data_IF_599735238588
#
_entry.id   IF_599735238588
#
_cell.length_a   1.000
_cell.length_b   1.000
_cell.length_c   1.000
_cell.angle_alpha   90.00
_cell.angle_beta   90.00
_cell.angle_gamma   90.00
#
_symmetry.space_group_name_H-M   'P 1'
#
loop_
_entity.id
_entity.type
_entity.pdbx_description
1 polymer ?
#
# COMPACT_ATOMS: atom_id res chain seq x y z
N UNK A 1 -14.68 -11.24 -7.16
CA UNK A 1 -14.06 -10.75 -8.15
C UNK A 1 -13.95 -9.16 -8.54
N UNK A 2 -12.93 -8.28 -8.20
CA UNK A 2 -13.63 -6.58 -8.55
C UNK A 2 -12.17 -6.44 -9.32
N UNK A 3 -12.65 -6.32 -10.57
CA UNK A 3 -11.82 -5.66 -11.66
C UNK A 3 -11.19 -4.66 -11.35
N UNK A 4 -9.71 -4.02 -11.04
CA UNK A 4 -8.70 -3.21 -11.32
C UNK A 4 -8.92 -1.67 -11.95
N UNK A 5 -9.67 -1.98 -12.86
CA UNK A 5 -10.36 -1.04 -14.46
C UNK A 5 -11.06 0.04 -14.15
N UNK A 6 -12.28 -0.21 -12.83
CA UNK A 6 -13.31 0.66 -12.81
C UNK A 6 -13.14 1.49 -10.99
N UNK A 7 -12.23 0.74 -10.75
CA UNK A 7 -12.83 1.74 -9.16
C UNK A 7 -11.39 1.36 -8.33
N UNK A 8 -11.31 1.58 -7.60
CA UNK A 8 -10.67 1.03 -6.11
C UNK A 8 -10.74 -0.66 -5.70
N UNK A 9 -9.67 -1.20 -5.54
CA UNK A 9 -9.90 -2.76 -5.09
C UNK A 9 -10.21 -2.39 -4.02
N UNK A 10 -11.33 -3.05 -3.15
CA UNK A 10 -11.68 -2.99 -1.64
C UNK A 10 -11.61 -4.38 -1.44
N UNK A 11 -11.32 -4.50 -0.20
CA UNK A 11 -10.65 -5.68 0.40
C UNK A 11 -11.34 -5.70 1.75
N UNK A 12 -11.33 -4.91 2.39
CA UNK A 12 -12.08 -4.83 3.64
C UNK A 12 -13.27 -5.73 4.56
N UNK A 13 -13.62 -5.98 3.66
CA UNK A 13 -14.33 -7.60 4.09
C UNK A 13 -13.53 -9.25 3.69
N UNK A 14 -12.67 -9.08 2.97
CA UNK A 14 -12.08 -10.62 2.87
C UNK A 14 -10.68 -10.41 3.47
N UNK A 15 -10.03 -9.23 3.40
CA UNK A 15 -8.86 -9.31 4.17
C UNK A 15 -8.53 -9.90 6.09
N UNK A 16 -7.35 -10.62 6.06
CA UNK A 16 -7.15 -11.25 7.37
C UNK A 16 -6.29 -10.70 8.17
N UNK A 17 -5.58 -10.23 9.01
CA UNK A 17 -4.34 -10.51 9.46
C UNK A 17 -3.58 -11.75 8.97
N UNK A 18 -4.21 -12.67 9.31
CA UNK A 18 -3.50 -14.52 9.29
C UNK A 18 -3.42 -14.53 7.43
N UNK A 19 -3.83 -13.86 6.58
CA UNK A 19 -3.60 -14.06 5.22
C UNK A 19 -2.19 -12.95 4.44
N UNK A 20 -1.87 -12.21 5.71
CA UNK A 20 -0.38 -11.52 5.60
C UNK A 20 0.51 -12.49 6.19
N UNK A 21 0.81 -13.48 4.67
CA UNK A 21 1.85 -14.28 4.92
C UNK A 21 3.44 -13.34 5.35
N UNK A 22 3.11 -12.44 4.97
CA UNK A 22 4.62 -11.55 5.56
C UNK A 22 4.62 -11.90 6.63
N UNK A 23 4.45 -12.79 7.66
CA UNK A 23 5.36 -13.51 8.79
C UNK A 23 6.53 -14.57 8.07
N UNK A 24 6.01 -14.86 6.57
CA UNK A 24 7.31 -16.12 6.25
C UNK A 24 8.46 -15.32 5.63
N UNK A 25 7.85 -13.84 5.12
CA UNK A 25 8.97 -12.98 4.17
C UNK A 25 9.57 -12.78 5.56
N UNK A 26 9.54 -12.07 6.65
CA UNK A 26 10.30 -11.05 7.14
C UNK A 26 11.35 -12.11 8.42
N UNK A 27 10.96 -13.22 8.29
CA UNK A 27 11.80 -13.92 9.11
C UNK A 27 12.90 -14.86 8.48
N UNK A 28 13.17 -14.34 7.14
CA UNK A 28 14.35 -15.27 6.62
C UNK A 28 15.24 -13.67 6.08
N UNK A 29 14.77 -12.33 5.83
CA UNK A 29 15.40 -11.42 5.16
C UNK A 29 15.38 -11.71 3.60
N UNK A 30 14.61 -12.28 3.06
CA UNK A 30 15.02 -12.59 1.85
C UNK A 30 13.81 -11.56 0.83
N UNK A 31 13.69 -10.80 1.68
CA UNK A 31 12.77 -9.31 0.60
C UNK A 31 13.48 -8.05 1.11
N UNK A 32 13.97 -7.97 -0.45
CA UNK A 32 14.86 -6.49 -0.30
C UNK A 32 14.09 -5.28 -0.60
N UNK A 33 12.51 -5.58 -1.16
CA UNK A 33 11.48 -4.65 -1.92
C UNK A 33 10.36 -5.26 -1.45
N UNK A 34 9.29 -4.23 -1.10
CA UNK A 34 8.04 -4.75 -1.35
C UNK A 34 7.07 -3.49 -1.75
N UNK A 35 6.54 -3.94 -3.04
CA UNK A 35 4.95 -2.74 -3.54
C UNK A 35 3.98 -3.29 -3.20
N UNK A 36 3.42 -1.35 -3.00
CA UNK A 36 2.27 -1.91 -1.98
C UNK A 36 1.11 -1.04 -3.60
N UNK A 37 -0.09 -1.80 -3.70
CA UNK A 37 -1.08 -1.57 -4.19
C UNK A 37 -2.28 -0.79 -4.09
N UNK A 38 -2.78 -0.30 -4.87
CA UNK A 38 -4.04 0.89 -4.96
C UNK A 38 -5.39 -0.06 -4.09
N UNK A 39 -4.83 -0.76 -3.15
CA UNK A 39 -6.02 -1.57 -2.98
C UNK A 39 -7.11 -0.76 -1.32
N UNK A 40 -8.10 -0.59 -1.05
CA UNK A 40 -8.56 0.38 -0.28
C UNK A 40 -8.85 -1.06 1.10
N UNK A 41 -8.68 -0.39 2.29
CA UNK A 41 -8.84 -1.44 3.38
C UNK A 41 -9.44 -0.56 4.46
N UNK A 42 -10.73 -0.43 4.62
CA UNK A 42 -11.35 0.69 6.06
C UNK A 42 -11.14 0.13 6.97
N UNK A 43 -10.28 -1.34 7.36
CA UNK A 43 -9.79 -1.48 9.06
C UNK A 43 -8.16 -1.22 9.14
N UNK A 44 -7.86 -0.59 8.05
CA UNK A 44 -6.32 -0.25 8.07
C UNK A 44 -5.98 0.88 7.65
N UNK A 45 -6.57 1.69 6.74
CA UNK A 45 -6.75 2.93 6.54
C UNK A 45 -8.00 3.33 5.97
N UNK A 46 -9.24 4.46 6.45
CA UNK A 46 -10.61 4.83 6.26
C UNK A 46 -10.68 6.01 4.76
N UNK A 47 -9.04 6.15 4.49
CA UNK A 47 -9.23 7.74 4.14
C UNK A 47 -8.55 7.01 2.81
N UNK A 48 -7.70 6.48 2.52
CA UNK A 48 -6.19 5.92 1.53
C UNK A 48 -6.20 4.76 1.45
N UNK A 49 -5.64 4.53 0.13
CA UNK A 49 -5.38 3.24 -0.80
C UNK A 49 -4.16 3.19 -0.12
N UNK A 50 -3.58 1.80 0.11
CA UNK A 50 -2.05 0.87 1.17
C UNK A 50 -1.01 1.73 0.12
N UNK A 51 -0.65 2.24 -1.08
CA UNK A 51 -0.12 3.19 -1.45
C UNK A 51 0.48 4.02 -1.13
N UNK A 52 -0.54 4.53 -1.04
CA UNK A 52 -1.26 6.47 -0.33
C UNK A 52 -1.05 6.58 1.43
N UNK A 53 -1.04 5.12 2.23
CA UNK A 53 -1.86 4.73 3.40
C UNK A 53 -0.29 5.04 4.58
N UNK A 54 0.33 6.40 5.50
CA UNK A 54 0.78 5.91 6.61
C UNK A 54 0.67 5.26 6.94
N UNK A 55 -0.53 4.63 7.86
CA UNK A 55 -1.30 3.47 8.91
C UNK A 55 -0.81 2.58 7.98
N UNK A 56 -0.52 2.58 6.70
CA UNK A 56 -0.17 0.81 6.13
C UNK A 56 0.98 1.04 5.89
N UNK A 57 2.15 1.93 5.31
CA UNK A 57 3.48 1.90 5.07
C UNK A 57 4.39 2.36 5.78
N UNK A 58 3.94 2.92 7.41
CA UNK A 58 4.59 3.33 7.90
C UNK A 58 3.83 2.39 9.27
N UNK A 59 3.27 3.08 9.92
CA UNK A 59 3.06 2.38 11.07
C UNK A 59 2.83 0.76 10.77
N UNK A 60 2.15 0.14 9.79
CA UNK A 60 2.06 -1.44 9.90
C UNK A 60 3.36 -1.77 9.48
N UNK A 61 4.12 -1.41 8.33
CA UNK A 61 5.73 -2.22 7.21
C UNK A 61 6.59 -2.04 8.39
N UNK A 62 6.61 -0.70 8.66
CA UNK A 62 7.94 -0.10 9.03
C UNK A 62 7.93 -0.67 10.91
N UNK A 63 6.84 0.15 11.23
CA UNK A 63 7.19 -0.05 12.71
C UNK A 63 6.58 -1.29 13.06
N UNK A 64 5.20 -1.95 12.87
CA UNK A 64 4.97 -2.98 13.54
C UNK A 64 5.27 -4.56 12.89
N UNK A 65 5.62 -4.72 11.60
CA UNK A 65 6.46 -5.51 11.24
C UNK A 65 7.92 -5.44 10.94
N UNK A 66 8.60 -3.98 11.38
CA UNK A 66 9.74 -4.28 11.33
C UNK A 66 10.63 -3.81 9.79
N UNK A 67 9.93 -3.94 8.91
CA UNK A 67 10.25 -4.05 7.50
C UNK A 67 11.98 -2.82 7.33
N UNK A 68 12.77 -3.20 6.83
CA UNK A 68 13.62 -2.54 6.48
C UNK A 68 14.04 -2.00 5.18
N UNK A 69 13.77 -2.90 4.22
CA UNK A 69 14.44 -2.56 2.41
C UNK A 69 13.31 -1.32 2.23
N UNK A 70 13.35 -2.03 0.93
CA UNK A 70 12.93 -0.68 0.05
C UNK A 70 11.19 -0.30 -0.07
N UNK A 71 10.27 0.17 -0.17
CA UNK A 71 8.78 0.55 -0.04
C UNK A 71 8.98 1.44 -1.36
N UNK A 72 8.08 0.90 -2.43
CA UNK A 72 8.30 1.02 -3.81
C UNK A 72 6.44 0.95 -4.30
N UNK A 73 5.73 2.35 -4.84
CA UNK A 73 4.64 2.01 -5.05
C UNK A 73 4.17 1.59 -6.45
N UNK A 74 2.98 1.04 -6.64
CA UNK A 74 2.69 0.60 -8.27
C UNK A 74 2.16 1.96 -8.54
N UNK A 75 2.09 1.77 -9.92
CA UNK A 75 1.79 2.77 -10.96
C UNK A 75 0.65 3.74 -10.46
N UNK A 76 1.42 5.16 -9.90
CA UNK A 76 0.62 6.61 -9.47
C UNK A 76 -0.64 6.98 -10.75
N UNK A 77 0.25 6.62 -11.99
CA UNK A 77 -0.74 7.14 -13.23
C UNK A 77 -2.10 6.08 -13.78
N UNK A 78 -2.32 4.60 -12.96
CA UNK A 78 -3.13 4.15 -13.11
C UNK A 78 -4.29 4.48 -12.95
N UNK A 79 -5.05 4.31 -13.75
CA UNK A 79 -6.47 5.34 -13.54
C UNK A 79 -7.73 4.98 -12.21
N UNK A 80 -7.06 3.74 -11.05
CA UNK A 80 -7.92 4.16 -9.19
C UNK A 80 -6.95 4.82 -9.06
N UNK A 81 -6.03 5.38 -9.33
CA UNK A 81 -5.38 6.61 -8.62
C UNK A 81 -5.81 8.25 -9.34
N UNK A 82 -5.53 8.28 -10.48
CA UNK A 82 -5.62 9.13 -11.32
C UNK A 82 -7.02 9.74 -11.51
N UNK A 83 -7.65 8.95 -11.54
CA UNK A 83 -9.24 9.51 -11.78
C UNK A 83 -9.74 10.13 -10.33
N UNK A 84 -9.21 9.58 -8.86
CA UNK A 84 -9.42 10.41 -7.39
C UNK A 84 -8.52 11.34 -6.84
N UNK A 85 -7.47 11.53 -7.40
CA UNK A 85 -6.23 12.89 -6.97
C UNK A 85 -5.48 13.11 -8.18
N UNK A 86 -5.42 13.94 -7.75
CA UNK A 86 -4.11 14.96 -8.98
C UNK A 86 -3.19 14.21 -8.74
N UNK A 87 -1.87 14.52 -9.62
CA UNK A 87 -1.20 14.06 -9.81
C UNK A 87 -0.02 14.50 -8.01
N UNK A 88 0.20 15.67 -8.31
CA UNK A 88 0.42 16.46 -7.08
C UNK A 88 -0.13 16.24 -5.95
N UNK A 89 -1.11 15.83 -5.10
CA UNK A 89 -1.58 15.32 -4.32
C UNK A 89 -1.31 13.63 -4.04
N UNK A 90 -1.17 12.72 -5.10
CA UNK A 90 -1.06 11.80 -5.31
C UNK A 90 0.77 11.23 -4.26
N UNK A 91 1.46 12.20 -5.23
CA UNK A 91 2.93 12.07 -5.41
C UNK A 91 2.77 12.68 -2.98
N UNK A 92 2.68 13.97 -3.06
CA UNK A 92 2.49 13.88 -1.91
C UNK A 92 2.43 13.38 -0.65
N UNK A 93 1.28 12.36 -1.11
CA UNK A 93 0.64 11.52 -0.24
C UNK A 93 1.50 10.14 -0.50
N UNK A 94 2.04 9.86 -1.72
CA UNK A 94 2.81 8.81 -1.43
C UNK A 94 3.78 8.96 -0.68
N UNK A 95 4.79 10.27 -0.79
CA UNK A 95 6.31 11.01 0.06
C UNK A 95 5.59 10.50 1.45
N UNK A 96 4.51 11.13 1.83
CA UNK A 96 4.41 11.34 3.45
C UNK A 96 3.97 10.31 3.99
N UNK A 97 3.35 8.66 2.88
CA UNK A 97 3.25 7.42 3.52
C UNK A 97 4.58 7.00 3.96
N UNK A 98 5.59 7.28 3.58
CA UNK A 98 6.98 6.40 3.59
C UNK A 98 7.15 6.04 2.91
N UNK A 99 6.91 5.87 1.47
CA UNK A 99 7.95 5.11 0.48
C UNK A 99 8.55 5.60 0.16
N UNK A 100 9.74 4.51 -0.65
CA UNK A 100 11.43 5.02 -1.18
C UNK A 100 11.32 5.31 -2.47
N UNK A 101 10.54 5.09 -3.29
CA UNK A 101 10.43 4.62 -4.32
C UNK A 101 8.96 4.87 -5.16
N UNK A 102 8.80 5.87 -6.16
CA UNK A 102 7.59 6.12 -6.89
C UNK A 102 7.88 5.58 -8.10
N UNK A 103 6.93 4.64 -8.71
CA UNK A 103 6.74 3.96 -10.08
C UNK A 103 5.51 4.93 -11.17
#
# INVERSE_FOLDING_TARGET
MADSHLGFVDISETWNQKSLSLTIFYKNDKVDMIMTAHVFNENLDKNYPATLSYNVNTKLLRENLGFKGVLITDDLQMSAISKHYDLKQTLTLAINSGVNMLL
#
